data_IF_038463079418
#
_entry.id   IF_038463079418
#
_cell.length_a   1.000
_cell.length_b   1.000
_cell.length_c   1.000
_cell.angle_alpha   90.00
_cell.angle_beta   90.00
_cell.angle_gamma   90.00
#
_symmetry.space_group_name_H-M   'P 1'
#
loop_
_entity.id
_entity.type
_entity.pdbx_description
1 polymer ?
#
# COMPACT_ATOMS: atom_id res chain seq x y z
N UNK A 1 -2.30 -14.08 -33.23
CA UNK A 1 -1.96 -13.26 -31.65
C UNK A 1 -2.58 -13.31 -30.51
N UNK A 2 -1.39 -14.22 -29.84
CA UNK A 2 -2.17 -13.68 -28.52
C UNK A 2 -2.87 -12.78 -27.77
N UNK A 3 -4.20 -13.08 -27.29
CA UNK A 3 -4.99 -11.83 -26.47
C UNK A 3 -5.58 -12.19 -25.33
N UNK A 4 -5.73 -11.06 -24.31
CA UNK A 4 -6.63 -11.74 -23.38
C UNK A 4 -7.92 -12.44 -23.22
N UNK A 5 -8.54 -11.94 -24.11
CA UNK A 5 -9.80 -12.71 -24.77
C UNK A 5 -9.69 -14.09 -24.90
N UNK A 6 -8.92 -14.58 -25.90
CA UNK A 6 -8.04 -15.53 -26.24
C UNK A 6 -7.73 -16.54 -24.82
N UNK A 7 -6.53 -16.25 -24.12
CA UNK A 7 -6.34 -16.64 -22.83
C UNK A 7 -7.71 -16.36 -21.59
N UNK A 8 -8.66 -15.85 -22.00
CA UNK A 8 -10.06 -16.21 -21.42
C UNK A 8 -10.81 -17.14 -21.49
N UNK A 9 -11.05 -17.39 -22.63
CA UNK A 9 -11.54 -18.55 -23.50
C UNK A 9 -11.29 -20.13 -22.88
N UNK A 10 -9.63 -19.83 -23.06
CA UNK A 10 -9.10 -21.06 -22.96
C UNK A 10 -9.41 -21.64 -21.03
N UNK A 11 -9.28 -20.31 -20.34
CA UNK A 11 -9.55 -20.64 -18.71
C UNK A 11 -10.93 -21.34 -18.92
N UNK A 12 -11.68 -20.68 -19.50
CA UNK A 12 -13.11 -21.10 -19.42
C UNK A 12 -13.42 -22.78 -19.80
N UNK A 13 -12.93 -23.04 -21.17
CA UNK A 13 -12.57 -24.41 -21.59
C UNK A 13 -11.74 -25.46 -20.52
N UNK A 14 -11.15 -24.70 -19.24
CA UNK A 14 -10.64 -25.49 -18.21
C UNK A 14 -9.28 -25.90 -18.45
N UNK A 15 -8.55 -25.04 -19.17
CA UNK A 15 -7.18 -25.32 -19.75
C UNK A 15 -6.23 -24.41 -18.55
N UNK A 16 -5.55 -24.94 -17.76
CA UNK A 16 -5.27 -24.58 -16.86
C UNK A 16 -3.21 -23.34 -17.29
N UNK A 17 -3.96 -22.07 -17.92
CA UNK A 17 -2.95 -20.90 -18.44
C UNK A 17 -2.85 -20.06 -17.11
N UNK A 18 -1.47 -19.69 -17.74
CA UNK A 18 -1.02 -18.38 -16.19
C UNK A 18 0.39 -19.24 -15.51
N UNK A 19 0.77 -18.26 -14.80
CA UNK A 19 1.60 -18.73 -13.59
C UNK A 19 1.14 -18.56 -12.39
N UNK A 20 1.96 -19.61 -11.11
CA UNK A 20 1.79 -19.48 -10.23
C UNK A 20 1.73 -18.02 -9.24
N UNK A 21 0.68 -17.97 -8.47
CA UNK A 21 0.84 -16.40 -7.25
C UNK A 21 2.07 -16.26 -6.99
N UNK A 22 3.03 -17.15 -6.40
CA UNK A 22 4.78 -17.11 -5.84
C UNK A 22 5.12 -16.42 -7.22
N UNK A 23 5.20 -17.21 -8.19
CA UNK A 23 6.10 -16.76 -9.50
C UNK A 23 5.42 -15.07 -9.72
N UNK A 24 4.32 -14.99 -10.14
CA UNK A 24 3.89 -13.65 -10.52
C UNK A 24 4.38 -12.49 -9.83
N UNK A 25 4.05 -12.82 -8.39
CA UNK A 25 4.54 -11.58 -7.06
C UNK A 25 6.09 -11.38 -7.35
N UNK A 26 6.62 -12.51 -7.80
CA UNK A 26 8.18 -12.49 -7.76
C UNK A 26 8.36 -11.33 -9.12
N UNK A 27 8.08 -11.82 -9.94
CA UNK A 27 8.41 -11.08 -11.14
C UNK A 27 7.71 -9.60 -11.13
N UNK A 28 6.56 -9.18 -10.43
CA UNK A 28 5.88 -8.01 -10.22
C UNK A 28 6.92 -7.26 -9.17
N UNK A 29 8.01 -7.74 -8.16
CA UNK A 29 8.55 -7.43 -7.68
C UNK A 29 9.90 -6.60 -8.32
N UNK A 30 10.25 -7.65 -9.10
CA UNK A 30 11.34 -7.61 -10.15
C UNK A 30 11.28 -6.27 -10.95
N UNK A 31 10.06 -6.02 -11.52
CA UNK A 31 9.52 -4.77 -12.27
C UNK A 31 9.72 -4.13 -11.60
N UNK A 32 9.60 -3.79 -10.25
CA UNK A 32 8.80 -2.83 -9.37
C UNK A 32 10.52 -1.73 -9.20
N UNK A 33 11.07 -2.84 -8.86
CA UNK A 33 12.55 -2.29 -8.56
C UNK A 33 13.18 -1.55 -9.77
N UNK A 34 12.77 -2.19 -10.91
CA UNK A 34 13.28 -1.23 -12.19
C UNK A 34 12.87 0.11 -12.31
N UNK A 35 11.64 -0.03 -11.97
CA UNK A 35 10.75 1.41 -12.45
C UNK A 35 11.80 2.16 -11.61
N UNK A 36 11.55 3.68 -13.02
CA UNK A 36 12.22 4.28 -12.43
C UNK A 36 11.19 5.71 -10.93
N UNK A 37 12.29 5.87 -10.17
CA UNK A 37 10.95 6.64 -8.90
C UNK A 37 11.07 7.68 -9.66
N UNK A 38 9.45 7.91 -8.79
CA UNK A 38 8.41 8.87 -9.44
C UNK A 38 7.37 8.29 -9.73
N UNK A 39 7.27 7.27 -10.55
CA UNK A 39 6.22 6.51 -11.40
C UNK A 39 5.17 6.56 -10.75
N UNK A 40 3.90 7.00 -11.13
CA UNK A 40 2.68 7.01 -10.66
C UNK A 40 1.80 5.40 -11.15
N UNK A 41 1.01 5.69 -10.55
CA UNK A 41 0.31 4.26 -11.42
C UNK A 41 1.23 2.58 -11.06
N UNK A 42 1.43 2.60 -9.87
CA UNK A 42 2.44 1.68 -9.75
C UNK A 42 1.65 0.14 -10.49
N UNK A 43 0.57 -0.11 -9.82
CA UNK A 43 -0.01 -1.53 -9.92
C UNK A 43 0.11 -1.48 -11.35
N UNK A 44 -0.64 -0.41 -12.23
CA UNK A 44 -1.05 -0.73 -13.99
C UNK A 44 -0.11 -1.02 -14.47
N UNK A 45 1.64 0.12 -14.44
CA UNK A 45 2.83 -0.03 -14.87
C UNK A 45 3.08 -1.29 -15.11
N UNK A 46 3.33 -1.89 -13.69
CA UNK A 46 3.37 -3.05 -13.15
C UNK A 46 2.70 -4.46 -13.77
N UNK A 47 1.55 -4.30 -14.29
CA UNK A 47 1.15 -5.07 -14.92
C UNK A 47 1.13 -4.80 -16.63
N UNK A 48 1.27 -3.94 -16.83
CA UNK A 48 1.75 -3.82 -18.41
C UNK A 48 2.84 -4.09 -18.86
N UNK A 49 3.93 -4.18 -17.88
CA UNK A 49 5.36 -4.92 -18.02
C UNK A 49 5.03 -6.28 -18.13
N UNK A 50 4.08 -7.05 -17.11
CA UNK A 50 4.24 -8.20 -17.02
C UNK A 50 4.03 -8.65 -18.62
N UNK A 51 3.51 -7.83 -19.30
CA UNK A 51 3.39 -8.51 -20.95
C UNK A 51 2.51 -9.70 -21.15
N UNK A 52 3.06 -10.86 -21.59
CA UNK A 52 2.03 -12.37 -22.28
C UNK A 52 1.55 -12.57 -20.80
N UNK A 53 2.10 -12.52 -19.80
CA UNK A 53 2.17 -12.90 -18.07
C UNK A 53 1.04 -12.03 -17.59
N UNK A 54 0.92 -10.90 -17.92
CA UNK A 54 -0.28 -10.33 -17.53
C UNK A 54 -1.50 -10.49 -18.54
N UNK A 55 -1.13 -10.89 -19.34
CA UNK A 55 -2.34 -11.30 -20.23
C UNK A 55 -3.20 -12.40 -19.94
N UNK A 56 -2.46 -13.68 -19.56
CA UNK A 56 -2.30 -15.11 -19.13
C UNK A 56 -3.17 -15.06 -17.91
N UNK A 57 -3.38 -14.24 -17.11
CA UNK A 57 -3.48 -14.59 -15.84
C UNK A 57 -5.06 -13.89 -15.60
N UNK A 58 -5.69 -14.29 -14.68
CA UNK A 58 -7.02 -13.74 -14.36
C UNK A 58 -6.68 -12.15 -13.94
N UNK A 59 -7.99 -11.30 -13.79
CA UNK A 59 -7.78 -10.42 -13.11
C UNK A 59 -7.68 -10.87 -11.31
N UNK A 60 -8.27 -11.62 -11.10
CA UNK A 60 -8.07 -12.16 -9.70
C UNK A 60 -6.36 -12.51 -8.85
N UNK A 61 -6.15 -13.26 -9.81
CA UNK A 61 -4.67 -13.51 -9.57
C UNK A 61 -3.55 -12.66 -10.23
N UNK A 62 -3.98 -11.97 -10.65
CA UNK A 62 -3.25 -10.21 -10.65
C UNK A 62 -3.25 -9.69 -9.42
N UNK A 63 -4.24 -9.18 -8.89
CA UNK A 63 -4.74 -8.84 -7.73
C UNK A 63 -4.34 -9.41 -6.67
N UNK A 64 -4.17 -10.78 -6.12
CA UNK A 64 -3.73 -11.17 -5.35
C UNK A 64 -2.37 -11.29 -5.45
N UNK A 65 -1.55 -11.35 -6.30
CA UNK A 65 -0.51 -11.21 -6.41
C UNK A 65 0.48 -9.61 -6.31
N UNK A 66 -0.20 -8.89 -6.92
CA UNK A 66 0.00 -7.48 -6.38
C UNK A 66 0.35 -7.35 -4.83
N UNK A 67 -1.10 -7.76 -4.23
CA UNK A 67 -0.79 -7.80 -2.93
C UNK A 67 -0.41 -8.25 -2.04
N UNK A 68 0.33 -9.43 -2.25
CA UNK A 68 1.74 -9.45 -2.06
C UNK A 68 2.98 -9.26 -2.36
N UNK A 69 3.09 -8.99 -3.72
CA UNK A 69 4.16 -8.05 -4.28
C UNK A 69 4.26 -6.56 -3.43
N UNK A 70 3.49 -5.84 -3.26
CA UNK A 70 3.53 -5.18 -2.26
C UNK A 70 4.51 -5.00 -0.98
N UNK A 71 3.58 -6.13 -0.53
CA UNK A 71 4.44 -6.24 1.00
C UNK A 71 5.75 -6.65 1.16
N UNK A 72 5.68 -7.50 -0.30
CA UNK A 72 7.26 -7.82 -0.61
C UNK A 72 8.21 -6.86 -0.72
N UNK A 73 8.15 -6.07 -1.87
CA UNK A 73 8.74 -4.81 -2.32
C UNK A 73 9.10 -3.88 -1.35
N UNK A 74 7.97 -3.79 -0.43
CA UNK A 74 8.08 -2.33 0.98
C UNK A 74 9.11 -3.14 1.53
N UNK A 75 8.89 -4.33 2.20
CA UNK A 75 9.96 -5.27 2.78
C UNK A 75 11.05 -5.50 2.72
N UNK A 76 11.84 -5.90 1.34
CA UNK A 76 13.00 -6.30 0.53
C UNK A 76 13.74 -5.08 0.24
N UNK A 77 12.85 -4.05 -0.08
CA UNK A 77 13.21 -2.51 -0.69
C UNK A 77 12.76 -1.41 0.18
N UNK A 78 13.14 -1.49 1.70
CA UNK A 78 12.65 -0.54 2.69
C UNK A 78 12.75 1.28 2.23
N UNK A 79 14.04 0.90 1.76
CA UNK A 79 15.40 2.23 1.05
C UNK A 79 14.32 2.73 -0.52
N UNK A 80 13.25 2.40 -1.48
CA UNK A 80 13.01 2.65 -2.42
C UNK A 80 11.13 2.65 -2.41
N UNK A 81 10.67 1.48 -1.34
CA UNK A 81 8.71 1.28 -1.28
C UNK A 81 8.41 1.88 -0.06
N UNK A 82 7.38 2.27 0.50
CA UNK A 82 7.14 2.21 1.66
C UNK A 82 5.34 1.84 1.33
N UNK A 83 4.55 0.98 2.75
CA UNK A 83 3.12 0.91 2.40
C UNK A 83 2.47 2.14 3.07
N UNK A 84 1.68 2.65 3.04
CA UNK A 84 0.70 3.83 3.85
C UNK A 84 -0.19 2.96 4.78
N UNK A 85 -0.92 3.62 5.85
CA UNK A 85 -1.95 3.02 6.57
C UNK A 85 -3.08 2.25 5.72
N UNK A 86 -3.15 2.15 4.70
CA UNK A 86 -4.18 1.63 3.84
C UNK A 86 -3.43 0.59 2.57
N UNK A 87 -2.41 0.11 3.04
CA UNK A 87 -1.78 -0.61 2.50
C UNK A 87 -1.58 -0.35 1.05
N UNK A 88 -1.31 1.00 0.47
CA UNK A 88 -1.00 1.61 -1.03
C UNK A 88 0.26 1.57 -0.82
N UNK A 89 1.19 0.45 -2.16
CA UNK A 89 2.34 1.10 -2.37
C UNK A 89 2.69 2.59 -2.78
N UNK A 90 3.73 3.04 -2.05
CA UNK A 90 4.23 4.23 -2.60
C UNK A 90 5.76 4.47 -2.62
N UNK A 91 6.50 5.15 -3.08
CA UNK A 91 7.83 5.57 -3.47
C UNK A 91 8.43 6.14 -2.18
N UNK A 92 9.27 5.56 -1.53
CA UNK A 92 10.02 6.13 -0.36
C UNK A 92 10.76 7.58 -0.98
N UNK A 93 10.28 8.71 -1.39
CA UNK A 93 10.97 9.46 -1.84
C UNK A 93 10.63 10.64 -1.03
N UNK A 94 10.05 10.63 0.40
CA UNK A 94 9.37 11.41 1.31
C UNK A 94 8.14 12.31 0.80
N UNK A 95 7.92 12.05 0.04
CA UNK A 95 6.25 12.49 -0.97
C UNK A 95 4.77 11.80 0.27
N UNK A 96 5.01 10.91 0.73
CA UNK A 96 4.29 10.03 1.57
C UNK A 96 4.69 10.04 3.31
N UNK A 97 3.67 10.92 3.81
CA UNK A 97 4.20 10.90 5.78
C UNK A 97 3.38 9.89 5.94
N UNK A 98 4.09 9.10 6.54
CA UNK A 98 3.16 8.12 7.55
C UNK A 98 2.97 8.51 8.84
N UNK A 99 1.35 8.56 9.01
CA UNK A 99 1.16 9.42 10.22
C UNK A 99 1.23 8.04 11.34
N UNK A 100 2.38 8.41 12.49
CA UNK A 100 2.01 7.86 13.80
C UNK A 100 0.56 7.54 14.59
N UNK A 101 0.25 6.56 14.18
CA UNK A 101 -1.37 6.01 14.41
C UNK A 101 -1.50 6.10 16.61
N UNK A 102 -0.15 5.36 16.62
CA UNK A 102 -0.13 4.86 17.62
C UNK A 102 0.57 6.16 19.23
N UNK A 103 -0.42 6.13 19.98
CA UNK A 103 -0.38 6.78 21.02
C UNK A 103 0.22 5.56 22.47
N UNK A 104 1.22 6.46 22.68
CA UNK A 104 1.30 4.73 24.36
C UNK A 104 0.23 4.76 25.09
N UNK A 105 0.29 3.60 25.65
CA UNK A 105 -0.79 3.58 26.60
C UNK A 105 -0.71 4.55 27.99
N UNK A 106 0.45 4.94 28.40
CA UNK A 106 0.95 5.90 29.73
C UNK A 106 -0.01 7.63 28.94
N UNK A 107 -0.07 7.90 27.64
CA UNK A 107 -0.07 8.76 27.59
C UNK A 107 -1.70 9.03 26.94
N UNK A 108 -2.01 7.66 26.85
CA UNK A 108 -3.55 7.85 26.57
C UNK A 108 -4.17 7.78 27.76
N UNK A 109 -3.96 7.39 28.94
CA UNK A 109 -4.34 7.43 29.96
C UNK A 109 -4.12 9.02 30.59
N UNK A 110 -3.38 9.83 30.63
CA UNK A 110 -3.31 11.08 31.01
C UNK A 110 -3.98 11.50 30.15
N UNK A 111 -4.72 11.56 28.84
CA UNK A 111 -5.82 12.10 28.02
C UNK A 111 -7.02 11.90 28.49
N UNK A 112 -7.18 10.97 28.71
CA UNK A 112 -8.83 10.28 29.71
C UNK A 112 -8.31 11.23 30.85
N UNK A 113 -7.35 11.42 31.95
CA UNK A 113 -7.43 11.80 32.91
C UNK A 113 -8.03 13.63 32.92
N UNK A 114 -7.13 13.97 31.95
CA UNK A 114 -7.41 15.25 32.08
C UNK A 114 -9.00 15.52 31.36
N UNK A 115 -9.40 14.60 30.13
CA UNK A 115 -10.96 14.64 29.81
C UNK A 115 -11.58 14.10 30.59
N UNK A 116 -11.38 13.49 32.09
CA UNK A 116 -12.37 13.68 32.60
C UNK A 116 -12.19 14.91 33.69
N UNK A 117 -11.17 15.71 34.51
CA UNK A 117 -11.11 16.81 34.47
C UNK A 117 -11.86 18.14 33.82
N UNK A 118 -11.42 18.07 32.85
CA UNK A 118 -11.87 18.92 32.16
C UNK A 118 -13.74 18.80 31.34
N UNK A 119 -14.41 17.50 32.03
CA UNK A 119 -15.35 17.76 31.51
C UNK A 119 -15.71 17.59 30.12
N UNK A 120 -15.24 16.62 29.31
CA UNK A 120 -15.04 16.87 27.88
C UNK A 120 -14.56 15.68 27.27
N UNK A 121 -14.49 15.17 25.82
CA UNK A 121 -14.14 14.39 25.23
C UNK A 121 -12.61 14.40 24.72
N UNK A 122 -11.61 12.99 24.76
CA UNK A 122 -10.26 13.19 24.17
C UNK A 122 -10.04 13.95 23.51
N UNK A 123 -10.94 14.14 22.35
CA UNK A 123 -10.83 14.62 21.22
C UNK A 123 -10.70 16.34 21.12
N UNK A 124 -11.89 16.62 22.33
CA UNK A 124 -11.74 18.26 22.45
C UNK A 124 -10.65 18.64 23.17
N UNK A 125 -10.19 17.37 24.06
CA UNK A 125 -8.84 18.10 25.13
C UNK A 125 -7.66 18.32 23.58
N UNK A 126 -7.16 17.37 22.73
CA UNK A 126 -6.38 17.12 22.40
C UNK A 126 -6.11 18.72 21.05
N UNK A 127 -7.97 18.86 20.85
CA UNK A 127 -8.00 20.10 19.80
C UNK A 127 -7.50 20.90 20.75
N UNK A 128 -8.09 21.41 22.18
CA UNK A 128 -7.99 22.73 23.06
C UNK A 128 -5.64 22.85 22.52
N UNK A 129 -5.45 21.53 22.76
CA UNK A 129 -3.55 21.31 23.04
C UNK A 129 -3.06 21.95 21.84
N UNK A 130 -3.85 21.53 20.36
CA UNK A 130 -3.23 22.22 19.54
C UNK A 130 -3.28 22.70 18.91
N UNK A 131 -4.25 23.68 19.63
CA UNK A 131 -4.94 25.46 19.33
C UNK A 131 -3.83 26.39 20.43
N UNK A 132 -3.61 25.79 21.38
CA UNK A 132 -2.65 26.25 22.11
C UNK A 132 -1.11 26.58 21.66
N UNK A 133 -0.43 25.54 21.44
CA UNK A 133 0.61 25.23 20.55
C UNK A 133 0.55 25.56 19.51
N UNK A 134 -0.07 25.85 18.79
CA UNK A 134 -0.17 26.58 17.83
C UNK A 134 -0.08 28.52 17.89
N UNK A 135 -0.88 28.96 18.92
CA UNK A 135 -0.71 30.32 18.83
C UNK A 135 0.94 30.82 20.00
N UNK A 136 1.03 29.45 20.78
CA UNK A 136 2.57 29.69 21.65
C UNK A 136 3.93 29.84 20.18
N UNK A 137 3.84 29.22 18.82
CA UNK A 137 4.42 29.32 17.71
C UNK A 137 4.58 30.31 16.67
N UNK A 138 3.18 31.34 16.83
CA UNK A 138 3.01 32.64 16.19
C UNK A 138 3.68 33.71 16.53
#
# INVERSE_FOLDING_TARGET
MFSKKMFGDMRRAGMTVGLSKGKMSKAMVEILVQLPTGTTHLKETVVANLGLLGHMSAARDIDDAWNEAKKKAAKEYPEKFILDGRKVLHWNDGAVKILDKKISSVNFKKLNDLSEIENCSVNQVISKLLKNYQKGKA
#
